data_IF_299851329972
#
_entry.id   IF_299851329972
#
_cell.length_a   1.000
_cell.length_b   1.000
_cell.length_c   1.000
_cell.angle_alpha   90.00
_cell.angle_beta   90.00
_cell.angle_gamma   90.00
#
_symmetry.space_group_name_H-M   'P 1'
#
loop_
_entity.id
_entity.type
_entity.pdbx_description
1 polymer ?
#
# COMPACT_ATOMS: atom_id res chain seq x y z
N UNK A 1 12.89 8.05 26.40
CA UNK A 1 12.89 9.17 24.81
C UNK A 1 11.24 8.63 24.95
N UNK A 2 10.11 9.31 24.49
CA UNK A 2 9.09 9.08 24.33
C UNK A 2 8.84 8.43 23.02
N UNK A 3 8.10 7.39 23.29
CA UNK A 3 7.73 6.34 22.01
C UNK A 3 6.83 6.96 21.05
N UNK A 4 7.11 6.67 19.75
CA UNK A 4 6.07 6.45 18.86
C UNK A 4 4.54 6.48 19.14
N UNK A 5 3.63 6.84 18.63
CA UNK A 5 2.43 6.82 18.42
C UNK A 5 2.02 6.70 17.24
N UNK A 6 1.61 5.28 16.91
CA UNK A 6 0.98 4.66 15.89
C UNK A 6 -0.34 4.81 15.75
N UNK A 7 -0.92 5.51 14.93
CA UNK A 7 -3.00 5.02 14.45
C UNK A 7 -2.96 5.02 13.44
N UNK A 8 -3.79 3.97 13.60
CA UNK A 8 -4.61 3.28 12.35
C UNK A 8 -5.64 3.44 11.92
N UNK A 9 -6.67 3.80 10.57
CA UNK A 9 -7.30 4.43 10.49
C UNK A 9 -8.44 3.40 9.44
N UNK A 10 -9.19 2.20 10.24
CA UNK A 10 -10.21 1.10 10.01
C UNK A 10 -10.94 2.22 9.11
N UNK A 11 -11.41 3.03 9.26
CA UNK A 11 -12.51 3.80 7.99
C UNK A 11 -12.09 4.19 6.99
N UNK A 12 -10.57 4.14 6.94
CA UNK A 12 -10.03 4.51 5.14
C UNK A 12 -10.77 2.71 4.49
N UNK A 13 -10.89 1.94 5.02
CA UNK A 13 -11.00 1.11 4.36
C UNK A 13 -11.99 1.06 3.35
N UNK A 14 -12.32 0.34 2.22
CA UNK A 14 -13.78 0.74 1.88
C UNK A 14 -14.80 -0.18 2.33
N UNK A 15 -15.92 0.30 2.13
CA UNK A 15 -17.04 -1.12 2.87
C UNK A 15 -17.15 -1.95 1.49
N UNK A 16 -17.12 -3.28 2.11
CA UNK A 16 -17.27 -4.66 1.11
C UNK A 16 -15.81 -5.32 1.17
N UNK A 17 -14.61 -4.59 1.43
CA UNK A 17 -13.55 -5.44 1.12
C UNK A 17 -13.07 -6.01 2.28
N UNK A 18 -14.32 -6.86 2.88
CA UNK A 18 -14.06 -7.98 3.76
C UNK A 18 -13.27 -9.22 3.33
N UNK A 19 -13.54 -9.63 2.24
CA UNK A 19 -12.77 -10.57 1.83
C UNK A 19 -11.47 -10.34 1.14
N UNK A 20 -10.93 -9.04 1.36
CA UNK A 20 -9.29 -9.33 0.79
C UNK A 20 -8.42 -9.17 2.72
N UNK A 21 -9.11 -9.42 3.70
CA UNK A 21 -8.46 -9.90 4.83
C UNK A 21 -7.80 -8.15 5.46
N UNK A 22 -8.17 -7.21 4.82
CA UNK A 22 -7.36 -6.11 4.86
C UNK A 22 -7.28 -5.47 6.27
N UNK A 23 -8.88 -5.62 6.81
CA UNK A 23 -9.02 -5.20 8.16
C UNK A 23 -7.90 -6.17 9.04
N UNK A 24 -7.85 -6.98 8.81
CA UNK A 24 -6.66 -7.98 9.65
C UNK A 24 -5.53 -7.98 9.72
N UNK A 25 -5.01 -7.32 8.78
CA UNK A 25 -3.80 -7.47 8.27
C UNK A 25 -3.26 -6.20 9.06
N UNK A 26 -3.97 -5.19 9.06
CA UNK A 26 -3.85 -3.59 9.61
C UNK A 26 -3.56 -3.70 11.03
N UNK A 27 -4.68 -4.88 11.77
CA UNK A 27 -4.93 -4.70 13.48
C UNK A 27 -3.47 -6.12 13.16
N UNK A 28 -3.36 -6.85 12.42
CA UNK A 28 -2.21 -7.51 13.16
C UNK A 28 -0.61 -7.03 12.99
N UNK A 29 -0.49 -5.68 12.30
CA UNK A 29 0.10 -4.34 12.05
C UNK A 29 0.87 -3.74 12.95
N UNK A 30 -0.80 -3.04 14.08
CA UNK A 30 -0.44 -2.51 14.98
C UNK A 30 -0.48 -3.26 16.01
N UNK A 31 -1.06 -4.47 16.30
CA UNK A 31 -0.63 -5.20 17.22
C UNK A 31 1.31 -5.80 17.04
N UNK A 32 1.81 -5.35 16.06
CA UNK A 32 3.39 -6.21 15.71
C UNK A 32 3.61 -4.57 16.40
N UNK A 33 3.41 -3.41 16.20
CA UNK A 33 4.04 -2.17 17.00
C UNK A 33 3.79 -2.24 18.19
N UNK A 34 2.79 -2.38 18.92
CA UNK A 34 2.60 -2.61 20.20
C UNK A 34 3.31 -3.93 20.72
N UNK A 35 3.62 -5.04 20.14
CA UNK A 35 4.39 -5.89 20.82
C UNK A 35 6.28 -5.33 20.42
N UNK A 36 6.35 -5.21 19.43
CA UNK A 36 7.81 -5.15 18.61
C UNK A 36 8.19 -3.73 19.76
N UNK A 37 7.77 -2.48 19.61
CA UNK A 37 7.76 -1.39 19.97
C UNK A 37 7.10 -1.09 21.42
N UNK A 38 6.97 -1.92 22.46
CA UNK A 38 6.79 -2.05 24.07
C UNK A 38 7.90 -1.33 24.66
N UNK A 39 9.54 -2.13 24.31
CA UNK A 39 10.50 -1.63 25.08
C UNK A 39 11.09 -0.25 24.12
N UNK A 40 10.13 0.84 23.42
CA UNK A 40 11.04 1.63 23.20
C UNK A 40 9.87 2.66 23.65
N UNK A 41 8.54 2.44 24.43
CA UNK A 41 7.21 2.72 24.92
C UNK A 41 6.48 3.38 23.51
N UNK A 42 6.34 2.89 22.28
CA UNK A 42 5.50 2.73 21.15
C UNK A 42 4.62 2.28 21.41
N UNK A 43 3.69 3.12 20.98
CA UNK A 43 1.98 2.85 21.50
C UNK A 43 1.29 3.16 19.46
N UNK A 44 0.64 1.48 18.87
CA UNK A 44 -0.30 1.44 17.94
C UNK A 44 -1.71 1.64 18.80
N UNK A 45 -2.17 2.10 18.34
CA UNK A 45 -4.00 2.45 18.39
C UNK A 45 -4.69 1.99 16.87
N UNK A 46 -5.73 1.70 16.93
CA UNK A 46 -6.95 1.43 16.07
C UNK A 46 -8.13 2.39 16.28
N UNK A 47 -8.04 3.36 15.72
CA UNK A 47 -9.61 3.97 15.20
C UNK A 47 -10.39 3.53 14.28
N UNK A 48 -11.61 3.33 15.12
CA UNK A 48 -13.17 3.42 13.79
C UNK A 48 -14.14 4.33 13.93
N UNK A 49 -13.20 5.59 13.68
CA UNK A 49 -13.80 6.91 13.26
C UNK A 49 -13.22 7.39 12.20
N UNK A 50 -14.58 8.50 12.36
CA UNK A 50 -14.11 9.36 10.83
C UNK A 50 -13.27 10.64 11.60
N UNK A 51 -13.02 10.98 12.33
CA UNK A 51 -11.96 12.10 13.33
C UNK A 51 -10.54 11.16 12.87
N UNK A 52 -9.93 12.67 12.22
CA UNK A 52 -8.37 12.73 12.54
C UNK A 52 -7.89 12.82 13.37
N UNK A 53 -6.92 12.40 14.28
CA UNK A 53 -5.99 12.28 15.37
C UNK A 53 -4.56 12.66 15.12
N UNK A 54 -4.15 13.25 16.21
CA UNK A 54 -2.74 13.20 16.21
C UNK A 54 -2.14 12.13 16.59
N UNK A 55 -0.79 11.70 15.58
CA UNK A 55 -0.16 11.05 15.74
C UNK A 55 1.21 11.18 15.00
N UNK A 56 2.47 10.58 15.46
CA UNK A 56 3.93 10.66 15.27
C UNK A 56 3.56 9.44 13.81
N UNK A 57 3.22 8.69 13.40
CA UNK A 57 2.69 7.52 12.48
C UNK A 57 1.57 7.51 12.26
N UNK A 58 1.26 7.82 11.10
CA UNK A 58 -0.62 8.16 10.87
C UNK A 58 -0.49 6.18 9.70
N UNK A 59 -1.21 5.57 9.91
CA UNK A 59 -1.64 4.36 9.11
C UNK A 59 -3.20 4.00 8.13
N UNK A 60 -2.71 4.66 7.10
CA UNK A 60 -3.84 4.18 5.86
C UNK A 60 -4.14 3.09 4.78
N UNK A 61 -4.76 2.43 4.86
CA UNK A 61 -5.32 1.35 3.60
C UNK A 61 -5.64 2.53 2.27
N UNK A 62 -4.90 2.00 1.25
CA UNK A 62 -4.88 2.73 -0.12
C UNK A 62 -4.42 4.14 0.29
N UNK A 63 -3.66 4.48 -0.99
CA UNK A 63 -3.60 6.17 -1.47
C UNK A 63 -4.42 7.43 -1.48
N UNK A 64 -3.93 8.40 -1.51
CA UNK A 64 -4.68 9.21 -1.91
C UNK A 64 -4.58 9.99 -3.21
N UNK A 65 -5.25 10.64 -3.97
CA UNK A 65 -5.48 11.25 -5.02
C UNK A 65 -5.75 12.54 -5.37
N UNK A 66 -6.35 13.14 -6.58
CA UNK A 66 -6.77 14.22 -6.59
C UNK A 66 -8.36 14.21 -6.92
N UNK A 67 -8.90 12.85 -7.33
CA UNK A 67 -10.04 12.57 -6.97
C UNK A 67 -11.17 11.96 -5.21
N UNK A 68 -10.14 12.00 -4.62
CA UNK A 68 -10.37 11.43 -3.30
C UNK A 68 -11.55 12.27 -2.40
N UNK A 69 -12.24 12.90 -3.03
CA UNK A 69 -13.43 13.45 -2.56
C UNK A 69 -15.06 12.97 -2.91
N UNK A 70 -14.83 11.47 -3.95
CA UNK A 70 -16.34 10.82 -3.92
C UNK A 70 -16.75 10.45 -3.13
N UNK A 71 -16.11 9.52 -1.99
CA UNK A 71 -16.33 9.05 -0.99
C UNK A 71 -15.40 9.24 0.19
N UNK A 72 -16.19 9.06 1.52
CA UNK A 72 -16.39 9.21 2.79
C UNK A 72 -14.97 8.70 3.21
N UNK A 73 -14.57 7.38 2.86
CA UNK A 73 -13.19 6.75 3.16
C UNK A 73 -12.13 7.27 2.54
N UNK A 74 -12.16 7.53 1.42
CA UNK A 74 -11.42 8.54 0.35
C UNK A 74 -11.20 9.99 0.79
N UNK A 75 -11.45 10.55 1.64
CA UNK A 75 -11.82 12.11 1.72
C UNK A 75 -11.02 11.90 3.38
N UNK A 76 -11.55 10.65 3.99
CA UNK A 76 -10.74 10.27 5.43
C UNK A 76 -9.31 10.28 5.15
N UNK A 77 -8.72 9.46 4.22
CA UNK A 77 -7.56 8.96 3.70
C UNK A 77 -6.71 10.57 3.46
N UNK A 78 -7.59 11.35 2.51
CA UNK A 78 -7.05 12.53 1.96
C UNK A 78 -7.02 13.53 3.30
N UNK A 79 -7.50 13.62 4.19
CA UNK A 79 -7.63 14.24 5.28
C UNK A 79 -6.09 13.94 6.19
N UNK A 80 -6.20 13.20 6.53
CA UNK A 80 -4.91 12.05 7.54
C UNK A 80 -3.67 12.15 6.69
N UNK A 81 -3.76 12.06 5.41
CA UNK A 81 -2.46 12.06 4.37
C UNK A 81 -2.05 13.79 5.01
N UNK A 82 -2.82 14.52 4.58
CA UNK A 82 -2.53 15.67 4.06
C UNK A 82 -2.15 16.61 5.89
N UNK A 83 -3.07 16.44 6.95
CA UNK A 83 -2.66 16.47 8.27
C UNK A 83 -1.19 15.96 8.87
N UNK A 84 -1.10 14.91 8.47
CA UNK A 84 0.34 14.40 8.45
C UNK A 84 1.56 15.31 7.70
N UNK A 85 1.26 15.87 6.34
CA UNK A 85 2.74 16.58 5.71
C UNK A 85 2.78 17.87 6.17
N UNK A 86 1.43 18.45 6.79
CA UNK A 86 1.11 19.86 7.04
C UNK A 86 2.57 19.93 8.91
N UNK A 87 2.10 18.60 9.40
CA UNK A 87 2.78 18.61 10.62
C UNK A 87 4.16 17.79 10.56
N UNK A 88 4.61 17.81 9.59
CA UNK A 88 6.17 16.88 9.30
C UNK A 88 6.02 15.88 9.72
N UNK A 89 4.97 15.26 9.55
CA UNK A 89 5.03 14.13 10.16
C UNK A 89 4.49 12.92 9.20
N UNK A 90 5.06 11.91 9.57
CA UNK A 90 4.78 10.31 8.17
C UNK A 90 3.35 9.87 8.31
N UNK A 91 3.47 9.40 6.94
CA UNK A 91 2.17 8.74 6.95
C UNK A 91 2.34 7.43 6.03
N UNK A 92 2.10 6.32 6.62
CA UNK A 92 2.66 4.75 6.39
C UNK A 92 1.15 4.07 5.71
N UNK A 93 1.55 4.30 4.11
CA UNK A 93 0.20 3.77 3.42
C UNK A 93 0.39 2.26 3.13
N UNK A 94 -0.72 1.71 3.41
CA UNK A 94 -0.79 0.00 3.06
C UNK A 94 -1.22 -0.05 1.97
N UNK A 95 -1.13 -1.07 0.90
CA UNK A 95 -1.74 -1.38 -0.18
C UNK A 95 -1.89 -2.78 -0.36
N UNK A 96 -2.69 -2.83 -1.71
CA UNK A 96 -2.56 -4.26 -2.33
C UNK A 96 -1.34 -4.46 -3.34
N UNK A 97 -0.73 -5.78 -3.13
CA UNK A 97 0.40 -5.96 -4.14
C UNK A 97 -0.09 -6.89 -5.14
N UNK A 98 1.17 -7.94 -6.00
CA UNK A 98 0.63 -8.66 -6.84
C UNK A 98 0.30 -10.11 -6.32
N UNK A 99 0.35 -10.18 -5.00
CA UNK A 99 0.49 -11.38 -4.01
C UNK A 99 -0.80 -11.42 -3.09
N UNK A 100 -1.76 -10.35 -3.74
CA UNK A 100 -3.08 -10.37 -2.35
C UNK A 100 -4.00 -11.16 -2.92
N UNK A 101 -4.04 -12.09 -4.42
CA UNK A 101 -5.33 -12.45 -4.53
C UNK A 101 -4.88 -14.05 -5.13
N UNK A 102 -3.70 -14.17 -4.73
CA UNK A 102 -2.89 -15.69 -4.90
C UNK A 102 -4.15 -17.04 -4.18
N UNK A 103 -4.46 -16.66 -3.28
CA UNK A 103 -5.94 -16.89 -2.59
C UNK A 103 -6.50 -16.33 -1.60
N UNK A 104 -7.70 -15.76 -1.87
CA UNK A 104 -8.46 -15.23 -0.85
C UNK A 104 -9.00 -15.88 0.58
N UNK A 105 -8.81 -16.89 0.91
CA UNK A 105 -9.15 -18.10 1.70
C UNK A 105 -8.07 -18.47 2.59
N UNK A 106 -6.56 -18.27 1.91
CA UNK A 106 -5.37 -18.59 3.05
C UNK A 106 -5.19 -17.23 3.81
N UNK A 107 -4.30 -17.20 5.04
CA UNK A 107 -3.43 -15.87 5.53
C UNK A 107 -2.50 -15.50 5.00
N UNK A 108 -2.19 -16.02 3.67
CA UNK A 108 -1.07 -15.88 2.87
C UNK A 108 -0.75 -14.56 2.18
N UNK A 109 -1.96 -13.64 2.28
CA UNK A 109 -1.98 -12.23 1.53
C UNK A 109 -1.14 -11.27 1.84
N UNK A 110 -0.22 -10.66 1.23
CA UNK A 110 0.72 -10.03 1.13
C UNK A 110 0.22 -8.52 1.05
N UNK A 111 0.63 -7.00 1.90
CA UNK A 111 0.41 -6.43 1.70
C UNK A 111 1.75 -5.53 1.06
N UNK A 112 1.66 -4.18 0.20
CA UNK A 112 3.03 -3.14 0.07
C UNK A 112 2.70 -2.47 1.55
N UNK A 113 3.86 -1.98 1.93
CA UNK A 113 3.89 -1.03 2.84
C UNK A 113 5.05 0.02 2.20
N UNK A 114 4.55 1.55 2.32
CA UNK A 114 5.29 2.77 2.02
C UNK A 114 5.14 4.23 2.87
N UNK A 115 6.20 4.81 3.12
CA UNK A 115 5.83 5.58 3.82
C UNK A 115 5.71 6.93 2.52
N UNK A 116 5.01 7.63 3.17
CA UNK A 116 3.81 8.98 2.07
C UNK A 116 3.65 8.57 1.02
N UNK A 117 3.45 7.39 0.24
CA UNK A 117 3.29 6.94 -0.81
C UNK A 117 3.45 5.00 -0.93
N UNK A 118 2.86 4.66 -1.88
CA UNK A 118 3.63 3.25 -2.67
C UNK A 118 3.65 3.19 -3.78
N UNK A 119 4.36 4.10 -4.61
CA UNK A 119 4.57 3.96 -5.98
C UNK A 119 6.43 4.05 -5.72
N UNK A 120 6.87 3.36 -6.69
CA UNK A 120 8.74 3.80 -6.41
C UNK A 120 9.30 5.25 -6.84
N UNK A 121 8.26 5.99 -7.42
CA UNK A 121 8.49 7.20 -7.43
C UNK A 121 7.81 8.33 -6.18
N UNK A 122 7.20 7.86 -5.49
CA UNK A 122 6.34 8.04 -4.66
C UNK A 122 6.79 8.39 -3.10
N UNK A 123 7.07 6.73 -3.21
CA UNK A 123 7.30 6.56 -1.25
C UNK A 123 8.81 6.17 -1.27
N UNK A 124 8.90 6.40 0.59
CA UNK A 124 10.14 5.96 0.65
C UNK A 124 10.25 4.34 1.15
N UNK A 125 11.16 3.66 0.10
CA UNK A 125 11.40 2.02 0.07
C UNK A 125 13.06 1.84 0.42
N UNK A 126 13.57 1.04 1.45
CA UNK A 126 14.61 0.84 1.45
C UNK A 126 15.35 0.59 0.28
N UNK A 127 16.66 1.09 -0.39
CA UNK A 127 16.88 1.21 -1.64
C UNK A 127 18.31 0.48 -1.43
N UNK A 128 18.97 0.70 -0.33
CA UNK A 128 20.28 -0.34 -0.28
C UNK A 128 20.37 -1.06 0.08
N UNK A 129 20.44 -2.51 -0.46
CA UNK A 129 21.14 -3.78 0.00
C UNK A 129 19.59 -4.63 1.10
N UNK A 130 18.33 -4.08 0.38
CA UNK A 130 17.51 -4.43 1.20
C UNK A 130 17.24 -5.72 1.64
N UNK A 131 17.02 -6.00 2.54
CA UNK A 131 16.81 -8.13 3.49
C UNK A 131 16.04 -8.43 2.32
N UNK A 132 16.39 -9.67 2.13
CA UNK A 132 16.03 -10.17 1.15
C UNK A 132 14.57 -11.22 1.87
N UNK A 133 14.65 -11.49 3.52
CA UNK A 133 13.98 -12.40 4.24
C UNK A 133 12.47 -12.43 3.87
N UNK A 134 12.09 -11.10 3.38
CA UNK A 134 10.53 -10.86 2.89
C UNK A 134 9.92 -11.39 1.75
N UNK A 135 11.06 -10.92 0.79
CA UNK A 135 10.98 -12.09 -0.61
C UNK A 135 11.08 -13.54 -0.37
N UNK A 136 11.89 -13.62 0.15
CA UNK A 136 12.05 -15.26 0.31
C UNK A 136 10.87 -16.41 1.05
N UNK A 137 10.33 -15.49 2.08
CA UNK A 137 9.32 -15.87 2.35
C UNK A 137 7.90 -16.39 1.69
N UNK A 138 8.03 -14.62 0.92
CA UNK A 138 6.90 -14.98 -0.03
C UNK A 138 7.01 -15.74 -0.98
N UNK A 139 8.42 -16.12 -1.82
CA UNK A 139 8.85 -17.28 -2.58
C UNK A 139 8.60 -18.43 -2.35
N UNK A 140 8.69 -18.95 -1.23
CA UNK A 140 9.08 -20.19 -0.45
C UNK A 140 6.98 -20.31 -0.33
N UNK A 141 6.20 -19.53 0.35
CA UNK A 141 4.66 -19.97 0.90
C UNK A 141 3.95 -19.55 -0.30
N UNK A 142 4.33 -19.36 -1.22
CA UNK A 142 3.47 -18.72 -2.90
C UNK A 142 3.86 -20.23 -3.86
N UNK A 143 5.14 -20.38 -3.35
CA UNK A 143 5.48 -21.68 -4.62
C UNK A 143 6.17 -20.44 -5.29
N UNK A 144 6.88 -19.89 -5.87
CA UNK A 144 7.57 -18.87 -6.95
C UNK A 144 8.94 -19.64 -7.51
N UNK A 145 8.88 -19.94 -9.06
CA UNK A 145 9.87 -20.04 -9.16
C UNK A 145 10.22 -19.04 -10.53
N UNK A 146 11.30 -18.40 -9.67
CA UNK A 146 11.54 -17.37 -10.96
C UNK A 146 12.59 -17.85 -12.15
N UNK A 147 11.90 -18.21 -13.32
CA UNK A 147 12.95 -18.28 -14.31
C UNK A 147 13.55 -17.55 -15.02
N UNK A 148 15.15 -17.80 -15.70
CA UNK A 148 16.10 -17.07 -16.06
C UNK A 148 15.49 -15.77 -17.29
N UNK A 149 16.19 -15.12 -17.46
CA UNK A 149 15.81 -13.92 -18.33
C UNK A 149 16.42 -14.74 -19.73
N UNK A 150 15.50 -14.23 -20.53
CA UNK A 150 15.27 -15.32 -22.25
C UNK A 150 16.14 -13.80 -22.92
N UNK A 151 17.76 -14.13 -23.73
CA UNK A 151 18.29 -13.18 -24.02
C UNK A 151 17.92 -13.55 -26.10
N UNK A 152 16.44 -12.59 -26.70
CA UNK A 152 15.98 -12.35 -27.83
C UNK A 152 14.98 -14.16 -27.79
N UNK A 153 14.73 -13.91 -29.49
CA UNK A 153 13.80 -15.33 -29.52
C UNK A 153 12.09 -14.70 -29.41
N UNK A 154 11.85 -13.78 -29.00
CA UNK A 154 10.36 -13.49 -29.18
C UNK A 154 10.17 -12.92 -30.92
N UNK A 155 9.13 -13.49 -31.26
CA UNK A 155 8.10 -12.60 -32.10
C UNK A 155 7.30 -11.88 -32.38
N UNK A 156 7.05 -11.83 -30.90
CA UNK A 156 5.92 -10.84 -30.47
C UNK A 156 6.08 -9.63 -29.94
N UNK A 157 5.81 -7.88 -29.26
CA UNK A 157 6.27 -7.83 -28.58
C UNK A 157 4.21 -7.29 -27.90
N UNK A 158 4.27 -8.18 -26.89
CA UNK A 158 3.62 -7.83 -25.37
C UNK A 158 2.95 -6.41 -24.55
N UNK A 159 2.21 -5.76 -25.22
CA UNK A 159 2.05 -4.45 -24.57
C UNK A 159 0.89 -4.46 -23.59
N UNK A 160 0.94 -4.40 -21.78
CA UNK A 160 0.33 -4.31 -21.01
C UNK A 160 -0.05 -3.08 -20.79
N UNK A 161 -1.44 -2.97 -21.45
CA UNK A 161 -1.83 -1.72 -20.79
C UNK A 161 -2.57 -1.83 -19.38
N UNK A 162 -2.73 -0.50 -19.17
CA UNK A 162 -3.76 -0.16 -17.98
C UNK A 162 -4.93 0.36 -18.63
N UNK A 163 -6.12 -0.35 -17.58
CA UNK A 163 -7.61 0.08 -17.63
C UNK A 163 -7.81 1.81 -18.04
N UNK A 164 -9.18 2.12 -19.00
CA UNK A 164 -9.17 3.30 -18.99
C UNK A 164 -9.98 4.11 -17.81
N UNK A 165 -9.91 5.45 -17.18
CA UNK A 165 -10.06 5.69 -16.12
C UNK A 165 -8.98 5.67 -15.18
N UNK A 166 -8.11 5.03 -14.86
CA UNK A 166 -7.07 4.22 -14.15
C UNK A 166 -6.04 5.52 -13.93
N UNK A 167 -5.91 6.43 -12.45
CA UNK A 167 -5.33 7.04 -11.93
C UNK A 167 -4.35 7.49 -12.17
N UNK A 168 -3.49 6.48 -12.09
CA UNK A 168 -2.24 6.10 -12.76
C UNK A 168 -2.07 6.36 -14.79
N UNK A 169 -3.12 6.73 -15.26
CA UNK A 169 -3.42 6.97 -16.67
C UNK A 169 -3.16 8.61 -16.66
N UNK A 170 -3.40 9.12 -15.69
CA UNK A 170 -3.57 10.76 -15.24
C UNK A 170 -4.75 11.75 -16.35
N UNK A 171 -5.80 10.55 -16.65
CA UNK A 171 -6.58 11.20 -17.29
C UNK A 171 -6.43 10.64 -18.90
N UNK A 172 -5.45 9.96 -19.10
CA UNK A 172 -5.67 9.84 -20.61
C UNK A 172 -6.12 8.26 -21.06
N UNK A 173 -6.49 8.26 -22.13
CA UNK A 173 -7.22 7.12 -22.92
C UNK A 173 -6.07 5.96 -22.83
N UNK A 174 -6.85 5.03 -22.86
CA UNK A 174 -5.27 3.58 -23.34
C UNK A 174 -5.58 3.79 -24.17
N UNK A 175 -6.19 4.03 -25.37
CA UNK A 175 -5.63 3.77 -26.72
C UNK A 175 -4.74 5.16 -27.79
N UNK A 176 -4.91 6.59 -26.59
CA UNK A 176 -4.35 7.74 -27.25
C UNK A 176 -2.60 7.06 -26.66
N UNK A 177 -2.74 6.44 -25.65
CA UNK A 177 -1.62 5.98 -24.50
C UNK A 177 -0.46 4.90 -25.98
N UNK A 178 -1.74 3.95 -26.42
CA UNK A 178 -1.15 3.46 -26.89
C UNK A 178 -0.95 3.60 -28.13
N UNK A 179 -1.50 4.27 -29.01
CA UNK A 179 -1.11 5.58 -29.99
C UNK A 179 0.46 6.23 -30.42
N UNK A 180 0.85 6.58 -28.96
CA UNK A 180 1.99 7.24 -28.53
C UNK A 180 3.00 6.29 -28.27
N UNK A 181 2.67 4.97 -27.85
CA UNK A 181 3.95 4.07 -27.44
C UNK A 181 3.94 3.55 -28.98
N UNK A 182 3.17 3.18 -29.83
CA UNK A 182 3.73 2.42 -31.05
C UNK A 182 4.09 3.30 -31.95
N UNK A 183 4.33 4.29 -32.27
CA UNK A 183 4.78 4.89 -32.93
C UNK A 183 6.43 5.45 -32.92
#
# INVERSE_FOLDING_TARGET
MNGYRVVSYMKCIPPGNKKAQKPLIIRNFIEGVNRAGKKFGDQGVILNSWTVVDADVSVIQGFTHENSQRHRHLMLRKAVYEGQQRRNKRCMIVDSSLFLYADITQSRNYLRYGYDGIFPNTAEYCWDNPNPHRWEKIKKDLNIELKPWRLGGGQYILICCQRDGGWSMQGMRVINWLEHTIR
#
